data_IF_319344431093
#
_entry.id   IF_319344431093
#
_cell.length_a   1.000
_cell.length_b   1.000
_cell.length_c   1.000
_cell.angle_alpha   90.00
_cell.angle_beta   90.00
_cell.angle_gamma   90.00
#
_symmetry.space_group_name_H-M   'P 1'
#
loop_
_entity.id
_entity.type
_entity.pdbx_description
1 polymer ?
#
# COMPACT_ATOMS: atom_id res chain seq x y z
N UNK A 1 20.83 6.29 2.76
CA UNK A 1 22.24 5.63 3.94
C UNK A 1 23.54 6.35 3.62
N UNK A 2 24.06 6.40 2.94
CA UNK A 2 25.72 6.84 3.00
C UNK A 2 25.34 8.43 3.12
N UNK A 3 24.56 9.06 2.24
CA UNK A 3 24.67 10.57 2.05
C UNK A 3 24.09 11.14 3.79
N UNK A 4 23.29 9.83 4.19
CA UNK A 4 22.96 10.46 6.05
C UNK A 4 24.09 10.28 7.37
N UNK A 5 25.18 9.32 6.87
CA UNK A 5 26.13 8.97 7.64
C UNK A 5 27.53 10.46 7.15
N UNK A 6 27.75 10.65 6.01
CA UNK A 6 28.40 11.56 6.02
C UNK A 6 28.08 13.04 6.62
N UNK A 7 26.68 13.64 6.26
CA UNK A 7 25.93 14.57 6.93
C UNK A 7 26.18 14.30 8.18
N UNK A 8 25.82 13.14 8.85
CA UNK A 8 26.25 12.69 10.19
C UNK A 8 27.78 12.67 10.46
N UNK A 9 28.65 12.58 9.93
CA UNK A 9 30.27 12.60 10.49
C UNK A 9 31.01 14.41 9.98
N UNK A 10 29.99 14.49 9.19
CA UNK A 10 30.43 16.37 9.06
C UNK A 10 29.56 17.22 10.39
N UNK A 11 28.81 16.68 11.28
CA UNK A 11 28.34 17.07 12.86
C UNK A 11 27.04 17.67 12.54
N UNK A 12 26.47 17.25 11.69
CA UNK A 12 24.89 17.65 11.37
C UNK A 12 24.35 16.72 11.67
N UNK A 13 22.89 17.14 12.28
CA UNK A 13 21.99 16.72 13.20
C UNK A 13 20.85 15.78 12.01
N UNK A 14 21.39 14.43 12.00
CA UNK A 14 20.43 13.60 10.93
C UNK A 14 19.36 12.66 11.61
N UNK A 15 18.65 12.55 11.26
CA UNK A 15 17.28 11.44 11.97
C UNK A 15 17.03 10.83 10.12
N UNK A 16 17.40 9.49 10.34
CA UNK A 16 16.78 8.53 8.91
C UNK A 16 15.50 7.99 9.13
N UNK A 17 14.77 8.26 8.29
CA UNK A 17 13.58 7.90 8.63
C UNK A 17 13.18 6.86 7.53
N UNK A 18 12.04 5.82 7.34
CA UNK A 18 11.45 5.04 6.66
C UNK A 18 10.22 5.05 6.84
N UNK A 19 9.79 4.62 4.81
CA UNK A 19 8.07 5.06 5.29
C UNK A 19 7.66 3.40 4.51
N UNK A 20 6.86 2.57 5.58
CA UNK A 20 6.07 1.63 5.11
C UNK A 20 4.46 1.42 4.87
N UNK A 21 4.67 1.39 3.64
CA UNK A 21 3.41 0.65 2.80
C UNK A 21 3.12 -0.77 3.41
N UNK A 22 1.85 -0.67 4.72
CA UNK A 22 1.85 -1.32 5.01
C UNK A 22 -0.21 -1.73 4.75
N UNK A 23 -0.65 -0.75 4.00
CA UNK A 23 -1.73 -0.81 3.37
C UNK A 23 -2.47 -0.73 2.47
N UNK A 24 -3.76 -1.37 2.00
CA UNK A 24 -4.60 -0.97 0.45
C UNK A 24 -4.35 -2.51 -0.51
N UNK A 25 -4.81 -2.05 -1.63
CA UNK A 25 -5.36 -3.36 -2.25
C UNK A 25 -3.88 -4.05 -2.26
N UNK A 26 -2.78 -3.85 -2.58
CA UNK A 26 -1.74 -4.92 -2.94
C UNK A 26 -1.29 -5.61 -1.46
N UNK A 27 -1.52 -5.10 -0.29
CA UNK A 27 -1.66 -5.99 0.87
C UNK A 27 -2.30 -6.63 1.08
N UNK A 28 -4.13 -6.66 0.09
CA UNK A 28 -5.10 -7.53 0.38
C UNK A 28 -5.22 -8.68 -0.61
N UNK A 29 -4.28 -8.23 -1.82
CA UNK A 29 -4.11 -9.18 -2.60
C UNK A 29 -3.06 -10.36 -1.80
N UNK A 30 -2.01 -10.00 -1.39
CA UNK A 30 -1.60 -11.02 -0.76
C UNK A 30 -1.79 -12.08 0.48
N UNK A 31 -2.74 -11.15 1.23
CA UNK A 31 -3.70 -11.75 2.12
C UNK A 31 -4.55 -12.36 1.98
N UNK A 32 -5.61 -12.23 0.95
CA UNK A 32 -6.64 -12.89 -0.11
C UNK A 32 -5.80 -14.34 -0.66
N UNK A 33 -4.52 -14.29 -1.21
CA UNK A 33 -4.09 -15.45 -1.63
C UNK A 33 -3.36 -16.11 -0.77
N UNK A 34 -3.02 -16.05 0.50
CA UNK A 34 -2.78 -16.62 1.38
C UNK A 34 -3.74 -17.69 2.15
N UNK A 35 -4.71 -16.74 2.11
CA UNK A 35 -6.58 -17.44 3.11
C UNK A 35 -6.80 -18.61 2.15
N UNK A 36 -6.56 -18.25 0.42
CA UNK A 36 -7.39 -19.14 -0.37
C UNK A 36 -6.34 -20.99 -0.63
N UNK A 37 -4.67 -20.25 -0.62
CA UNK A 37 -3.82 -21.24 -1.20
C UNK A 37 -2.82 -21.51 -0.20
N UNK A 38 -2.65 -20.96 0.74
CA UNK A 38 -1.72 -21.33 1.60
C UNK A 38 -1.87 -22.48 2.85
N UNK A 39 -3.04 -22.97 2.72
CA UNK A 39 -3.40 -24.09 3.53
C UNK A 39 -3.18 -23.64 5.45
N UNK A 40 -2.88 -22.90 5.66
CA UNK A 40 -2.23 -22.29 6.97
C UNK A 40 -1.01 -22.26 7.08
N UNK A 41 -0.02 -22.29 6.23
CA UNK A 41 1.42 -22.06 6.01
C UNK A 41 2.04 -21.10 6.31
N UNK A 42 2.93 -20.84 6.91
CA UNK A 42 3.79 -19.75 7.95
C UNK A 42 5.34 -19.49 6.76
N UNK A 43 5.92 -18.46 7.15
CA UNK A 43 7.29 -18.23 7.02
C UNK A 43 8.26 -19.77 7.61
N UNK A 44 8.07 -20.14 8.77
CA UNK A 44 8.77 -21.13 9.48
C UNK A 44 8.77 -22.61 8.47
N UNK A 45 7.33 -22.75 8.32
CA UNK A 45 7.00 -23.80 8.14
C UNK A 45 7.42 -24.44 6.29
N UNK A 46 7.91 -23.29 5.64
CA UNK A 46 8.02 -23.34 4.40
C UNK A 46 9.80 -22.94 4.56
N UNK A 47 10.38 -22.65 5.49
CA UNK A 47 11.94 -22.41 5.60
C UNK A 47 12.15 -21.16 4.59
N UNK A 48 11.16 -20.26 4.69
CA UNK A 48 11.28 -18.72 3.93
C UNK A 48 11.41 -17.72 4.86
N UNK A 49 12.50 -16.17 4.42
CA UNK A 49 11.98 -15.27 4.79
C UNK A 49 10.41 -14.58 5.10
N UNK A 50 10.06 -14.09 6.20
CA UNK A 50 9.09 -13.40 6.06
C UNK A 50 8.13 -12.72 4.73
N UNK A 51 8.96 -11.67 4.58
CA UNK A 51 8.65 -11.03 3.05
C UNK A 51 9.09 -11.48 1.80
N UNK A 52 9.78 -12.89 1.83
CA UNK A 52 9.82 -13.18 0.43
C UNK A 52 8.66 -14.39 0.80
N UNK A 53 8.51 -14.78 1.92
CA UNK A 53 7.30 -15.91 1.86
C UNK A 53 5.43 -14.72 1.54
N UNK A 54 5.35 -13.63 2.10
CA UNK A 54 4.27 -12.83 1.53
C UNK A 54 4.26 -12.27 0.24
N UNK A 55 5.16 -12.08 -0.64
CA UNK A 55 5.40 -11.42 -1.68
C UNK A 55 5.55 -12.92 -2.20
N UNK A 56 5.24 -14.27 -2.00
CA UNK A 56 4.96 -15.53 -2.94
C UNK A 56 3.96 -15.29 -3.29
N UNK A 57 2.74 -15.01 -2.15
CA UNK A 57 1.49 -15.25 -2.38
C UNK A 57 1.24 -13.73 -2.45
N UNK A 58 1.86 -12.77 -3.28
CA UNK A 58 1.39 -11.41 -4.14
C UNK A 58 1.52 -12.16 -5.70
N UNK A 59 2.87 -12.61 -5.89
CA UNK A 59 2.80 -13.52 -7.04
C UNK A 59 1.55 -14.42 -7.43
N UNK A 60 1.37 -15.34 -6.40
CA UNK A 60 0.32 -16.45 -6.77
C UNK A 60 -0.83 -15.75 -6.78
N UNK A 61 -1.47 -14.53 -6.11
CA UNK A 61 -2.55 -13.66 -6.54
C UNK A 61 -2.29 -13.30 -8.26
N UNK A 62 -1.28 -12.69 -8.56
CA UNK A 62 -1.44 -11.98 -9.87
C UNK A 62 -1.74 -13.39 -11.24
N UNK A 63 -0.91 -14.55 -10.80
CA UNK A 63 -1.47 -15.72 -11.40
C UNK A 63 -2.76 -16.33 -11.65
N UNK A 64 -3.16 -15.51 -10.38
CA UNK A 64 -5.19 -16.38 -10.60
C UNK A 64 -5.62 -14.84 -11.47
N UNK A 65 -5.76 -14.14 -11.06
CA UNK A 65 -5.93 -12.63 -11.39
C UNK A 65 -5.81 -12.59 -13.61
N UNK A 66 -4.78 -13.33 -13.72
CA UNK A 66 -4.55 -13.67 -15.20
C UNK A 66 -5.47 -14.35 -15.70
N UNK A 67 -5.41 -15.53 -14.87
CA UNK A 67 -6.09 -16.75 -15.75
C UNK A 67 -7.68 -16.26 -15.69
N UNK A 68 -8.09 -16.18 -14.71
CA UNK A 68 -9.73 -15.20 -14.75
C UNK A 68 -9.83 -14.16 -16.04
N UNK A 69 -8.93 -12.88 -15.55
CA UNK A 69 -8.66 -12.32 -17.22
C UNK A 69 -9.29 -12.49 -18.21
N UNK A 70 -8.16 -13.68 -18.70
CA UNK A 70 -8.23 -14.54 -19.88
C UNK A 70 -9.61 -15.22 -20.12
N UNK A 71 -9.92 -15.79 -19.12
CA UNK A 71 -11.09 -16.32 -19.53
C UNK A 71 -12.16 -15.95 -19.54
N UNK A 72 -12.49 -14.37 -18.85
CA UNK A 72 -13.43 -13.42 -19.24
C UNK A 72 -13.30 -12.91 -20.75
N UNK A 73 -11.97 -12.59 -21.11
CA UNK A 73 -11.65 -11.88 -22.57
C UNK A 73 -11.77 -13.16 -23.37
N UNK A 74 -12.39 -14.53 -23.28
CA UNK A 74 -12.22 -15.79 -24.14
C UNK A 74 -14.11 -15.68 -24.63
N UNK A 75 -14.73 -14.89 -23.08
CA UNK A 75 -16.18 -14.88 -23.17
C UNK A 75 -16.64 -13.27 -23.78
N UNK A 76 -15.66 -12.87 -24.36
CA UNK A 76 -16.16 -11.80 -24.93
C UNK A 76 -16.08 -10.10 -24.64
N UNK A 77 -15.23 -10.27 -23.19
CA UNK A 77 -15.11 -9.00 -22.64
C UNK A 77 -13.98 -8.30 -22.68
N UNK A 78 -13.97 -6.98 -22.82
CA UNK A 78 -12.64 -6.09 -23.07
C UNK A 78 -11.72 -6.22 -21.95
N UNK A 79 -10.40 -6.05 -22.10
CA UNK A 79 -9.72 -5.76 -21.13
C UNK A 79 -9.39 -5.22 -20.08
N UNK A 80 -10.15 -4.44 -20.29
CA UNK A 80 -10.86 -3.09 -19.24
C UNK A 80 -11.47 -3.81 -18.18
N UNK A 81 -13.01 -4.28 -18.92
CA UNK A 81 -13.85 -5.14 -18.24
C UNK A 81 -13.27 -6.47 -17.53
N UNK A 82 -12.46 -7.25 -18.25
CA UNK A 82 -11.85 -8.42 -17.63
C UNK A 82 -11.28 -8.11 -16.01
N UNK A 83 -10.44 -7.15 -16.08
CA UNK A 83 -9.62 -6.87 -15.04
C UNK A 83 -10.64 -5.84 -14.11
N UNK A 84 -11.76 -5.61 -13.85
CA UNK A 84 -12.95 -5.05 -13.17
C UNK A 84 -13.71 -6.22 -12.80
N UNK A 85 -13.65 -7.67 -13.71
CA UNK A 85 -14.53 -8.25 -13.19
C UNK A 85 -14.32 -9.61 -12.83
N UNK A 86 -12.88 -9.53 -13.10
CA UNK A 86 -12.12 -10.78 -11.92
C UNK A 86 -12.73 -11.11 -10.74
N UNK A 87 -13.14 -11.91 -10.16
CA UNK A 87 -13.46 -12.60 -9.05
C UNK A 87 -12.63 -12.04 -7.49
N UNK A 88 -11.32 -12.88 -7.95
CA UNK A 88 -10.43 -12.41 -7.19
C UNK A 88 -10.01 -11.29 -6.40
N UNK A 89 -10.17 -10.44 -7.90
CA UNK A 89 -9.86 -9.17 -7.80
C UNK A 89 -10.95 -8.06 -6.56
N UNK A 90 -12.40 -8.55 -7.05
CA UNK A 90 -13.32 -8.46 -6.27
C UNK A 90 -13.40 -8.50 -4.72
N UNK A 91 -12.70 -10.16 -4.67
CA UNK A 91 -12.73 -10.29 -3.41
C UNK A 91 -11.54 -9.43 -2.82
N UNK A 92 -10.19 -8.95 -3.21
CA UNK A 92 -9.43 -7.73 -2.47
C UNK A 92 -9.86 -6.78 -2.56
N UNK A 93 -11.01 -6.10 -2.82
CA UNK A 93 -11.84 -5.28 -3.14
C UNK A 93 -12.54 -5.24 -1.99
N UNK A 94 -13.27 -6.11 -1.81
CA UNK A 94 -13.81 -6.57 -0.34
C UNK A 94 -13.41 -6.41 0.99
N UNK A 95 -12.41 -7.20 0.70
CA UNK A 95 -11.16 -7.24 1.94
C UNK A 95 -11.04 -5.98 2.30
N UNK A 96 -10.44 -5.26 1.61
CA UNK A 96 -9.66 -3.72 1.88
C UNK A 96 -10.89 -2.94 2.32
N UNK A 97 -12.55 -3.32 2.15
CA UNK A 97 -13.36 -2.25 2.93
C UNK A 97 -13.72 -2.95 4.26
N UNK A 98 -13.61 -4.21 4.62
CA UNK A 98 -13.51 -4.88 5.55
C UNK A 98 -12.79 -4.00 6.28
N UNK A 99 -11.10 -4.44 6.16
CA UNK A 99 -10.06 -3.61 7.05
C UNK A 99 -10.05 -2.09 6.95
N UNK A 100 -10.95 -1.39 6.22
CA UNK A 100 -10.94 0.01 6.23
C UNK A 100 -12.06 0.46 7.35
N UNK A 101 -13.59 -0.64 7.64
CA UNK A 101 -14.58 -1.02 8.54
C UNK A 101 -13.91 -1.19 10.21
N UNK A 102 -12.66 -1.79 10.15
CA UNK A 102 -12.34 -2.33 11.47
C UNK A 102 -12.73 -3.83 11.41
N UNK A 103 -12.74 -4.42 10.64
CA UNK A 103 -13.31 -5.86 10.50
C UNK A 103 -12.23 -6.82 11.13
N UNK A 104 -12.79 -7.43 12.32
CA UNK A 104 -11.03 -7.90 13.42
C UNK A 104 -10.68 -8.90 13.21
N UNK A 105 -11.53 -10.07 12.24
CA UNK A 105 -10.67 -10.68 11.42
C UNK A 105 -9.70 -10.26 10.28
N UNK A 106 -9.73 -9.64 9.59
CA UNK A 106 -9.12 -9.09 8.55
C UNK A 106 -8.22 -8.30 9.34
N UNK A 107 -8.39 -7.30 10.43
CA UNK A 107 -7.28 -6.73 10.86
C UNK A 107 -6.24 -7.55 11.53
N UNK A 108 -6.79 -8.75 12.14
CA UNK A 108 -5.77 -9.97 12.92
C UNK A 108 -4.91 -10.44 11.83
N UNK A 109 -5.19 -10.46 10.76
CA UNK A 109 -4.55 -11.18 9.60
C UNK A 109 -3.38 -10.63 9.03
N UNK A 110 -4.54 -9.25 8.92
CA UNK A 110 -3.42 -8.21 8.35
C UNK A 110 -2.14 -7.78 9.13
N UNK A 111 -2.55 -7.85 10.56
CA UNK A 111 -1.45 -7.56 11.48
C UNK A 111 -0.58 -9.13 11.38
N UNK A 112 -0.47 -9.71 11.45
CA UNK A 112 0.13 -11.01 11.40
C UNK A 112 1.12 -11.46 10.01
N UNK A 113 0.66 -10.73 8.66
CA UNK A 113 1.32 -10.94 7.50
C UNK A 113 1.90 -9.98 7.32
N UNK A 114 1.45 -8.88 8.05
CA UNK A 114 3.04 -7.55 8.13
C UNK A 114 3.96 -7.71 8.76
N UNK A 115 3.84 -8.31 10.13
CA UNK A 115 4.87 -8.83 11.19
C UNK A 115 6.08 -9.84 10.33
N UNK A 116 5.35 -10.73 9.82
CA UNK A 116 6.56 -10.81 9.17
C UNK A 116 7.10 -11.01 8.04
N UNK A 117 6.81 -9.46 7.34
CA UNK A 117 7.42 -8.77 6.38
C UNK A 117 8.12 -7.59 7.27
N UNK A 118 8.00 -6.94 8.44
CA UNK A 118 8.46 -6.52 9.66
C UNK A 118 10.09 -7.19 9.87
N UNK A 119 10.04 -8.35 10.14
CA UNK A 119 10.76 -9.31 11.03
C UNK A 119 11.63 -9.37 9.15
N UNK A 120 11.21 -9.98 8.17
CA UNK A 120 11.90 -9.98 6.90
C UNK A 120 12.35 -8.43 6.51
N UNK A 121 11.92 -7.75 7.14
CA UNK A 121 13.20 -6.50 6.72
C UNK A 121 14.11 -6.12 7.57
N UNK A 122 13.95 -6.24 9.09
CA UNK A 122 14.83 -6.28 10.11
C UNK A 122 16.09 -6.86 10.00
N UNK A 123 15.59 -8.15 9.11
CA UNK A 123 17.02 -9.46 8.76
C UNK A 123 17.85 -8.76 7.92
N UNK A 124 16.98 -8.23 7.10
CA UNK A 124 17.49 -7.67 5.91
C UNK A 124 18.47 -6.33 5.74
N UNK A 125 17.69 -5.24 6.88
CA UNK A 125 18.48 -3.78 7.43
C UNK A 125 19.55 -4.15 8.24
N UNK A 126 19.64 -5.22 8.98
CA UNK A 126 20.97 -6.03 9.90
C UNK A 126 21.94 -6.37 9.06
N UNK A 127 21.31 -6.96 8.04
CA UNK A 127 22.09 -7.43 7.15
C UNK A 127 23.32 -6.70 6.18
N UNK A 128 22.90 -5.83 6.03
CA UNK A 128 22.85 -4.37 5.40
C UNK A 128 23.73 -3.16 5.65
N UNK A 129 24.09 -3.64 7.24
CA UNK A 129 24.01 -2.35 7.87
C UNK A 129 23.74 -0.93 8.02
N UNK A 130 22.29 -1.58 7.97
CA UNK A 130 21.46 0.12 7.67
C UNK A 130 20.59 -0.16 8.54
N UNK A 131 20.33 1.18 9.15
CA UNK A 131 19.25 1.50 10.18
C UNK A 131 18.20 2.70 10.30
N UNK A 132 16.99 2.86 10.88
CA UNK A 132 16.44 4.06 10.91
C UNK A 132 15.93 4.34 12.42
N UNK A 133 16.16 5.57 12.52
CA UNK A 133 15.85 6.64 13.67
C UNK A 133 14.18 6.52 13.64
N UNK A 134 13.07 6.48 12.83
CA UNK A 134 12.06 6.83 12.71
C UNK A 134 11.17 6.11 11.33
N UNK A 135 10.24 5.03 11.64
CA UNK A 135 9.44 4.66 11.17
C UNK A 135 8.04 4.79 11.12
N UNK A 136 7.37 5.29 9.83
CA UNK A 136 6.48 5.68 9.52
C UNK A 136 5.43 4.55 9.02
N UNK A 137 4.33 4.66 9.27
CA UNK A 137 3.50 3.25 8.78
C UNK A 137 2.05 3.94 7.94
N UNK A 138 1.93 3.67 6.60
CA UNK A 138 1.27 4.39 5.91
C UNK A 138 -0.36 4.52 6.50
N UNK A 139 -0.67 2.64 7.47
CA UNK A 139 -1.87 2.73 7.98
C UNK A 139 -2.04 3.64 9.17
N UNK A 140 -1.02 4.36 9.62
CA UNK A 140 -1.09 5.17 10.33
C UNK A 140 -1.25 6.94 9.88
N UNK A 141 -0.22 7.54 8.55
CA UNK A 141 -0.38 8.63 8.35
C UNK A 141 -1.54 8.87 7.47
N UNK A 142 -1.67 7.85 6.64
CA UNK A 142 -3.19 7.96 5.53
C UNK A 142 -4.27 8.68 6.18
N UNK A 143 -4.56 8.68 7.81
CA UNK A 143 -5.83 9.21 8.40
C UNK A 143 -5.07 10.64 8.32
N UNK A 144 -3.84 11.23 8.49
CA UNK A 144 -3.55 12.68 8.90
C UNK A 144 -3.35 13.19 7.53
N UNK A 145 -3.42 12.82 6.33
CA UNK A 145 -3.96 13.11 5.10
C UNK A 145 -5.11 13.75 4.67
N UNK A 146 -6.04 13.41 5.42
CA UNK A 146 -7.24 13.61 5.33
C UNK A 146 -7.29 14.66 6.15
N UNK A 147 -6.71 15.14 7.23
CA UNK A 147 -6.69 16.24 8.19
C UNK A 147 -6.25 17.23 7.24
N UNK A 148 -5.19 16.97 6.86
CA UNK A 148 -4.44 18.24 5.93
C UNK A 148 -5.52 18.62 4.62
N UNK A 149 -5.68 17.72 3.99
CA UNK A 149 -6.95 18.04 2.90
C UNK A 149 -8.08 18.74 3.28
N UNK A 150 -8.39 18.40 4.56
CA UNK A 150 -9.62 19.49 5.08
C UNK A 150 -9.29 20.95 5.49
N UNK A 151 -8.35 20.63 5.78
CA UNK A 151 -7.43 22.16 6.58
C UNK A 151 -6.89 22.57 5.47
N UNK A 152 -6.84 22.37 4.25
CA UNK A 152 -6.34 23.00 2.85
C UNK A 152 -7.44 23.01 2.14
N UNK A 153 -8.90 22.66 2.06
CA UNK A 153 -10.07 22.61 1.57
C UNK A 153 -10.60 24.09 2.53
N UNK A 154 -10.02 24.09 3.70
CA UNK A 154 -10.55 25.20 4.54
C UNK A 154 -9.84 26.93 4.65
N UNK A 155 -9.00 26.90 3.90
CA UNK A 155 -7.70 27.80 4.01
C UNK A 155 -7.52 27.74 2.50
N UNK A 156 -8.78 27.38 1.73
CA UNK A 156 -8.54 27.76 0.08
C UNK A 156 -7.47 27.11 -0.46
N UNK A 157 -6.16 26.78 0.18
CA UNK A 157 -5.23 26.26 -0.55
C UNK A 157 -5.37 25.06 -1.63
N UNK A 158 -6.98 24.47 -0.91
CA UNK A 158 -6.92 22.91 -1.98
C UNK A 158 -8.30 23.35 -2.96
N UNK A 159 -8.88 23.28 -3.81
CA UNK A 159 -10.17 22.95 -4.25
C UNK A 159 -10.65 21.82 -4.45
N UNK A 160 -12.35 22.07 -4.44
CA UNK A 160 -13.02 20.87 -5.17
C UNK A 160 -13.83 20.78 -6.32
N UNK A 161 -13.35 20.13 -7.06
CA UNK A 161 -13.62 20.10 -8.95
C UNK A 161 -15.24 19.44 -8.66
N UNK A 162 -16.09 19.57 -9.75
CA UNK A 162 -17.85 18.98 -9.77
C UNK A 162 -17.45 17.89 -9.90
N UNK A 163 -16.75 16.94 -10.39
CA UNK A 163 -16.45 15.84 -10.19
C UNK A 163 -15.84 14.67 -8.67
N UNK A 164 -16.05 15.87 -7.74
CA UNK A 164 -15.67 15.87 -6.30
C UNK A 164 -14.36 15.47 -6.01
N UNK A 165 -13.45 15.60 -6.78
CA UNK A 165 -12.23 15.42 -6.81
C UNK A 165 -11.64 16.33 -6.15
N UNK A 166 -10.40 16.72 -5.33
CA UNK A 166 -9.61 17.63 -4.58
C UNK A 166 -8.11 18.39 -5.23
N UNK A 167 -8.22 19.11 -5.47
CA UNK A 167 -7.19 19.62 -6.52
C UNK A 167 -6.34 20.70 -5.58
N UNK A 168 -5.27 20.91 -6.05
CA UNK A 168 -3.94 22.21 -5.72
C UNK A 168 -3.26 23.21 -7.11
N UNK A 169 -3.53 23.84 -7.14
CA UNK A 169 -3.81 25.01 -7.88
C UNK A 169 -2.30 25.61 -7.81
N UNK A 170 -1.29 25.00 -8.55
CA UNK A 170 0.02 25.36 -8.06
C UNK A 170 0.79 26.18 -9.14
N UNK A 171 -0.31 27.01 -10.56
CA UNK A 171 0.18 27.29 -11.64
C UNK A 171 1.23 28.84 -12.03
N UNK A 172 0.55 29.60 -10.30
CA UNK A 172 1.14 30.79 -10.13
C UNK A 172 3.17 30.49 -9.56
N UNK A 173 3.27 29.63 -9.57
CA UNK A 173 4.48 28.61 -9.11
C UNK A 173 4.93 28.28 -10.29
N UNK A 174 4.73 28.29 -11.47
CA UNK A 174 4.89 27.73 -12.75
C UNK A 174 4.76 26.35 -12.70
N UNK A 175 3.99 25.51 -11.98
CA UNK A 175 3.83 24.08 -11.84
C UNK A 175 2.14 23.62 -12.32
N UNK A 176 2.00 22.45 -12.67
CA UNK A 176 0.91 21.84 -12.97
C UNK A 176 -0.31 21.64 -12.02
N UNK A 177 -1.61 21.93 -11.91
CA UNK A 177 -2.22 21.65 -11.27
C UNK A 177 -2.26 20.17 -10.03
N UNK A 178 -2.30 20.02 -8.81
CA UNK A 178 -1.88 18.91 -8.79
C UNK A 178 -2.98 18.31 -8.00
N UNK A 179 -4.00 16.96 -8.21
CA UNK A 179 -4.84 15.96 -7.67
C UNK A 179 -3.97 15.70 -6.52
N UNK A 180 -4.97 15.67 -5.31
CA UNK A 180 -5.00 15.70 -4.14
C UNK A 180 -5.89 14.20 -3.79
N UNK A 181 -6.93 14.42 -3.69
CA UNK A 181 -8.07 13.43 -3.61
C UNK A 181 -8.35 12.86 -5.13
N UNK A 182 -8.89 11.70 -5.26
CA UNK A 182 -9.56 11.13 -6.61
C UNK A 182 -11.44 11.51 -6.14
N UNK A 183 -11.97 11.68 -7.16
CA UNK A 183 -13.49 11.25 -7.17
C UNK A 183 -14.46 10.78 -6.03
N UNK A 184 -13.30 9.13 -6.01
CA UNK A 184 -14.04 8.22 -4.98
C UNK A 184 -13.36 8.56 -3.52
N UNK A 185 -12.89 9.79 -3.33
CA UNK A 185 -12.55 10.28 -2.15
C UNK A 185 -10.70 9.41 -1.54
N UNK A 186 -10.16 8.61 -2.32
CA UNK A 186 -9.26 8.07 -2.34
C UNK A 186 -7.92 9.07 -2.32
N UNK A 187 -6.67 9.12 -1.79
CA UNK A 187 -5.65 10.08 -1.68
C UNK A 187 -4.69 9.49 -3.12
N UNK A 188 -4.27 10.21 -3.55
CA UNK A 188 -3.23 10.08 -4.65
C UNK A 188 -1.50 9.83 -4.06
N UNK A 189 -0.88 9.22 -4.53
CA UNK A 189 0.70 9.23 -3.79
C UNK A 189 1.43 10.69 -4.34
N UNK A 190 1.30 11.68 -3.28
CA UNK A 190 1.95 13.03 -3.52
C UNK A 190 3.51 13.12 -2.91
#
# INVERSE_FOLDING_TARGET
YSVAEILKASGEKVIKTQIINDRGIHICKSMLSWQKFANGGTPDSEGLKGDHFVGKYYVEFDKHYKLEMEELIKQGRTKDQAMQEASIFKEAQVMLKKWEQGDKEILTLWQKMNQWVYDGFESTYKQMGVDFDKLYFESETYLLGKKVVDDGLQKGVFHRKEDGSVWCDLSKEGLDEKLVLRKDGTAVYI
#
